data_IF_559863670804
#
_entry.id   IF_559863670804
#
_cell.length_a   1.000
_cell.length_b   1.000
_cell.length_c   1.000
_cell.angle_alpha   90.00
_cell.angle_beta   90.00
_cell.angle_gamma   90.00
#
_symmetry.space_group_name_H-M   'P 1'
#
loop_
_entity.id
_entity.type
_entity.pdbx_description
1 polymer ?
#
# COMPACT_ATOMS: atom_id res chain seq x y z
N UNK A 1 25.66 -7.31 13.55
CA UNK A 1 24.43 -6.47 12.18
C UNK A 1 24.04 -5.37 13.58
N UNK A 2 23.49 -4.77 13.04
CA UNK A 2 23.00 -3.08 12.87
C UNK A 2 22.03 -2.98 12.41
N UNK A 3 20.79 -2.59 13.16
CA UNK A 3 19.12 -2.43 13.17
C UNK A 3 19.06 -0.78 13.46
N UNK A 4 18.41 -0.24 12.10
CA UNK A 4 18.37 0.84 12.56
C UNK A 4 16.42 1.52 12.18
N UNK A 5 15.75 2.12 13.22
CA UNK A 5 14.72 2.17 13.40
C UNK A 5 14.26 3.77 12.88
N UNK A 6 13.46 4.22 12.39
CA UNK A 6 12.86 5.63 12.12
C UNK A 6 11.84 5.64 12.11
N UNK A 7 10.70 6.42 12.20
CA UNK A 7 9.57 7.01 12.42
C UNK A 7 9.10 8.57 11.29
N UNK A 8 8.07 7.88 10.93
CA UNK A 8 7.96 9.76 10.32
C UNK A 8 6.28 9.56 9.91
N UNK A 9 5.84 10.96 10.28
CA UNK A 9 4.38 11.27 10.07
C UNK A 9 4.15 11.46 8.52
N UNK A 10 2.91 10.88 7.87
CA UNK A 10 2.46 11.39 6.76
C UNK A 10 1.09 12.32 6.62
N UNK A 11 1.47 13.57 6.94
CA UNK A 11 0.63 14.26 7.05
C UNK A 11 0.20 14.87 5.94
N UNK A 12 -1.38 15.49 5.69
CA UNK A 12 -1.53 15.67 4.33
C UNK A 12 -1.34 17.13 4.73
N UNK A 13 -1.03 18.01 5.67
CA UNK A 13 -0.81 19.42 5.76
C UNK A 13 0.57 20.11 5.01
N UNK A 14 1.13 18.50 4.83
CA UNK A 14 2.44 18.65 3.96
C UNK A 14 2.56 18.14 2.75
N UNK A 15 1.22 17.83 1.84
CA UNK A 15 1.23 17.68 0.63
C UNK A 15 1.47 16.17 0.09
N UNK A 16 1.42 15.11 1.47
CA UNK A 16 1.45 13.60 1.66
C UNK A 16 0.20 13.14 1.07
N UNK A 17 0.00 12.09 1.14
CA UNK A 17 -1.13 11.27 0.78
C UNK A 17 -0.55 9.86 1.14
N UNK A 18 -1.53 9.70 2.16
CA UNK A 18 -1.64 7.81 3.13
C UNK A 18 -1.52 6.93 1.28
N UNK A 19 -3.10 6.90 0.72
CA UNK A 19 -2.67 6.16 -0.38
C UNK A 19 -1.43 6.05 -1.35
N UNK A 20 -0.85 7.08 -1.63
CA UNK A 20 0.67 7.35 -2.30
C UNK A 20 1.62 6.57 -1.32
N UNK A 21 1.46 6.76 -0.11
CA UNK A 21 2.62 6.52 0.39
C UNK A 21 2.73 4.67 0.73
N UNK A 22 1.42 4.16 1.06
CA UNK A 22 0.85 2.66 0.92
C UNK A 22 1.38 2.44 -0.32
N UNK A 23 0.91 3.03 -1.46
CA UNK A 23 1.31 2.36 -3.02
C UNK A 23 2.75 2.11 -2.98
N UNK A 24 3.80 3.13 -2.33
CA UNK A 24 5.15 3.52 -2.37
C UNK A 24 5.68 1.70 -1.73
N UNK A 25 5.37 1.97 0.04
CA UNK A 25 5.40 0.65 0.51
C UNK A 25 5.43 -0.39 0.34
N UNK A 26 3.83 -0.86 -0.54
CA UNK A 26 3.83 -1.57 -0.88
C UNK A 26 4.69 -2.34 -2.41
N UNK A 27 4.70 -1.38 -2.89
CA UNK A 27 5.44 -1.35 -4.42
C UNK A 27 3.85 -1.96 -5.17
N UNK A 28 2.77 -1.26 -4.98
CA UNK A 28 1.53 -1.15 -5.48
C UNK A 28 0.77 -0.10 -6.54
N UNK A 29 -0.07 -0.61 -7.23
CA UNK A 29 -0.84 0.64 -7.43
C UNK A 29 -1.99 0.86 -6.78
N UNK A 30 -2.37 2.41 -6.24
CA UNK A 30 -4.02 2.55 -5.49
C UNK A 30 -3.99 3.72 -5.70
N UNK A 31 -5.47 4.31 -6.05
CA UNK A 31 -6.37 5.12 -6.65
C UNK A 31 -6.92 5.57 -5.26
N UNK A 32 -6.27 6.87 -5.29
CA UNK A 32 -7.45 8.33 -4.27
C UNK A 32 -8.43 8.58 -5.45
N UNK A 33 -9.36 7.96 -4.45
CA UNK A 33 -10.97 8.45 -5.19
C UNK A 33 -11.40 9.95 -4.74
N UNK A 34 -11.20 10.63 -3.37
CA UNK A 34 -11.20 11.70 -3.39
C UNK A 34 -10.19 12.87 -4.32
N UNK A 35 -9.70 12.51 -4.96
CA UNK A 35 -8.24 13.17 -5.73
C UNK A 35 -8.73 12.62 -7.20
N UNK A 36 -9.23 11.42 -7.78
CA UNK A 36 -8.66 10.99 -8.65
C UNK A 36 -7.26 10.98 -9.01
N UNK A 37 -6.38 10.87 -8.43
CA UNK A 37 -5.07 10.71 -8.34
C UNK A 37 -4.73 9.12 -8.48
N UNK A 38 -4.16 8.98 -9.02
CA UNK A 38 -3.43 6.71 -9.55
C UNK A 38 -2.24 7.11 -8.69
N UNK A 39 -1.30 6.26 -7.86
CA UNK A 39 0.34 6.00 -7.43
C UNK A 39 0.33 5.03 -8.29
N UNK A 40 1.67 4.50 -8.76
CA UNK A 40 2.19 3.70 -9.67
C UNK A 40 3.64 3.19 -8.99
N UNK A 41 3.71 2.36 -8.27
CA UNK A 41 5.03 1.80 -7.26
C UNK A 41 4.85 0.54 -7.83
N UNK A 42 4.50 -0.14 -8.63
CA UNK A 42 4.85 -2.08 -9.22
C UNK A 42 5.97 -1.94 -9.47
N UNK A 43 6.91 -0.62 -9.97
CA UNK A 43 8.69 -1.21 -10.34
C UNK A 43 9.07 -1.48 -9.23
N UNK A 44 8.96 -1.19 -7.85
CA UNK A 44 9.93 -1.21 -6.60
C UNK A 44 9.98 -2.86 -6.18
N UNK A 45 11.35 -3.08 -6.58
CA UNK A 45 11.83 -4.31 -6.31
C UNK A 45 12.24 -4.83 -4.95
N UNK A 46 12.28 -3.65 -4.07
CA UNK A 46 13.12 -4.31 -2.67
C UNK A 46 12.03 -4.77 -1.71
N UNK A 47 10.82 -4.63 -2.06
CA UNK A 47 9.27 -5.50 -1.57
C UNK A 47 9.44 -6.62 -1.59
N UNK A 48 9.85 -7.66 -0.43
CA UNK A 48 9.92 -8.49 -0.50
C UNK A 48 8.45 -9.38 -0.18
N UNK A 49 8.05 -8.79 0.92
CA UNK A 49 6.80 -8.75 1.75
C UNK A 49 5.89 -7.84 1.73
N UNK A 50 4.97 -7.92 2.00
CA UNK A 50 3.94 -7.00 2.56
C UNK A 50 2.39 -8.16 3.06
N UNK A 51 1.41 -7.19 4.16
CA UNK A 51 0.82 -8.10 4.83
C UNK A 51 -0.13 -7.06 5.53
N UNK A 52 -1.43 -7.12 5.43
CA UNK A 52 -2.23 -6.15 6.04
C UNK A 52 -2.57 -6.88 7.42
N UNK A 53 -2.42 -6.09 8.45
CA UNK A 53 -2.75 -6.26 9.83
C UNK A 53 -3.93 -5.79 10.24
N UNK A 54 -4.58 -6.62 10.91
CA UNK A 54 -5.59 -5.92 11.58
C UNK A 54 -6.00 -5.71 13.27
N UNK A 55 -6.45 -5.03 13.93
CA UNK A 55 -6.77 -5.34 15.49
C UNK A 55 -7.49 -6.46 15.68
N UNK A 56 -7.67 -6.54 16.72
CA UNK A 56 -8.72 -8.19 17.05
C UNK A 56 -9.64 -7.50 17.08
N UNK A 57 -10.05 -6.44 17.20
CA UNK A 57 -11.81 -6.17 17.11
C UNK A 57 -11.81 -5.15 16.07
N UNK A 58 -10.94 -5.33 14.64
CA UNK A 58 -11.33 -4.76 13.65
C UNK A 58 -12.74 -5.35 12.93
N UNK A 59 -13.39 -4.27 12.03
CA UNK A 59 -14.48 -4.64 11.70
C UNK A 59 -14.39 -5.70 10.90
N UNK A 60 -14.79 -7.05 10.75
CA UNK A 60 -15.08 -7.48 9.69
C UNK A 60 -14.73 -7.72 7.84
N UNK A 61 -15.97 -6.64 7.40
CA UNK A 61 -16.30 -6.21 6.15
C UNK A 61 -14.94 -5.53 5.76
N UNK A 62 -14.23 -5.04 6.92
CA UNK A 62 -12.45 -4.54 6.42
C UNK A 62 -11.44 -6.14 5.71
N UNK A 63 -11.75 -7.06 5.95
CA UNK A 63 -11.18 -7.72 5.58
C UNK A 63 -11.61 -8.12 3.89
N UNK A 64 -12.92 -7.59 3.51
CA UNK A 64 -13.45 -7.76 2.17
C UNK A 64 -12.65 -6.62 1.29
N UNK A 65 -11.39 -7.47 0.64
CA UNK A 65 -10.48 -7.31 -0.49
C UNK A 65 -11.26 -7.92 -1.59
N UNK A 66 -12.20 -6.45 -2.51
CA UNK A 66 -12.77 -6.73 -3.64
C UNK A 66 -11.70 -7.74 -4.58
N UNK A 67 -12.09 -8.52 -5.34
CA UNK A 67 -11.50 -9.77 -6.24
C UNK A 67 -10.70 -9.14 -7.29
N UNK A 68 -11.53 -7.63 -7.83
CA UNK A 68 -10.56 -6.75 -8.94
C UNK A 68 -8.94 -6.54 -8.01
N UNK A 69 -8.91 -5.85 -6.97
CA UNK A 69 -7.42 -5.69 -6.20
C UNK A 69 -6.96 -6.69 -6.34
N UNK A 70 -7.36 -7.83 -5.88
CA UNK A 70 -6.80 -9.08 -5.73
C UNK A 70 -5.66 -9.33 -7.13
N UNK A 71 -6.48 -9.30 -8.09
CA UNK A 71 -6.47 -9.59 -9.25
C UNK A 71 -5.19 -8.79 -9.83
N UNK A 72 -5.51 -7.37 -9.67
CA UNK A 72 -4.70 -6.38 -9.82
C UNK A 72 -3.31 -6.54 -9.51
N UNK A 73 -3.05 -6.62 -8.04
CA UNK A 73 -2.10 -7.53 -7.21
C UNK A 73 -1.51 -8.50 -8.09
N UNK A 74 -2.13 -9.51 -7.98
CA UNK A 74 -1.50 -10.37 -9.04
C UNK A 74 -1.34 -10.58 -10.47
N UNK A 75 -1.41 -9.97 -11.02
CA UNK A 75 -1.37 -9.17 -12.38
C UNK A 75 -0.41 -8.23 -12.41
N UNK A 76 0.23 -7.78 -11.36
CA UNK A 76 1.55 -6.78 -11.59
C UNK A 76 3.20 -7.47 -11.91
N UNK A 77 3.34 -6.77 -12.65
CA UNK A 77 4.43 -7.65 -13.43
C UNK A 77 5.94 -8.24 -12.76
N UNK A 78 5.85 -8.05 -11.24
CA UNK A 78 6.06 -8.45 -10.23
C UNK A 78 6.44 -9.87 -9.97
N UNK A 79 5.11 -10.77 -10.36
CA UNK A 79 5.44 -12.07 -10.49
C UNK A 79 5.92 -13.04 -11.92
N UNK A 80 5.61 -12.15 -12.75
CA UNK A 80 6.51 -13.58 -13.81
C UNK A 80 7.61 -13.18 -13.84
#
# INVERSE_FOLDING_TARGET
AIFHFTVKIVGRSKGKSVISASAYLNGDVMKNEETGRISYYTSKKEVVYTSLMMCENAPPEWLHVPEENIKRFQQSIRYK
#
